data_IF_497314777361
#
_entry.id   IF_497314777361
#
_cell.length_a   1.000
_cell.length_b   1.000
_cell.length_c   1.000
_cell.angle_alpha   90.00
_cell.angle_beta   90.00
_cell.angle_gamma   90.00
#
_symmetry.space_group_name_H-M   'P 1'
#
loop_
_entity.id
_entity.type
_entity.pdbx_description
1 polymer ?
#
# COMPACT_ATOMS: atom_id res chain seq x y z
N UNK A 1 -3.70 3.66 -21.40
CA UNK A 1 -4.50 3.62 -20.65
C UNK A 1 -4.57 3.51 -19.45
N UNK A 2 -5.40 3.81 -18.25
CA UNK A 2 -5.77 4.05 -16.53
C UNK A 2 -6.41 2.09 -16.27
N UNK A 3 -5.32 1.04 -16.30
CA UNK A 3 -5.48 0.14 -15.57
C UNK A 3 -5.59 0.06 -13.89
N UNK A 4 -6.70 -0.69 -13.35
CA UNK A 4 -6.32 -0.76 -12.11
C UNK A 4 -6.00 -2.23 -11.46
N UNK A 5 -5.37 -2.76 -10.39
CA UNK A 5 -4.36 -3.45 -10.36
C UNK A 5 -3.42 -3.42 -9.03
N UNK A 6 -3.09 -4.69 -8.90
CA UNK A 6 -2.16 -5.01 -7.23
C UNK A 6 -1.27 -4.72 -7.38
N UNK A 7 0.22 -4.60 -6.72
CA UNK A 7 1.15 -4.53 -6.88
C UNK A 7 1.77 -5.52 -5.94
N UNK A 8 2.69 -6.91 -6.27
CA UNK A 8 2.83 -8.16 -5.43
C UNK A 8 4.45 -8.14 -5.76
N UNK A 9 5.20 -8.38 -4.48
CA UNK A 9 6.13 -9.20 -4.48
C UNK A 9 5.63 -11.03 -4.12
N UNK A 10 6.71 -11.69 -4.75
CA UNK A 10 6.66 -12.99 -4.79
C UNK A 10 7.00 -14.29 -3.66
N UNK A 11 6.77 -14.72 -3.26
CA UNK A 11 7.72 -15.87 -2.68
C UNK A 11 8.32 -16.82 -3.45
N UNK A 12 9.09 -18.04 -3.47
CA UNK A 12 9.93 -19.12 -4.36
C UNK A 12 8.52 -19.53 -4.92
N UNK A 13 7.50 -20.10 -4.12
CA UNK A 13 6.70 -20.33 -4.39
C UNK A 13 5.22 -20.30 -4.55
N UNK A 14 5.98 -18.70 -5.64
CA UNK A 14 4.67 -17.92 -6.49
C UNK A 14 3.19 -17.15 -5.43
N UNK A 15 3.79 -17.09 -3.87
CA UNK A 15 2.69 -16.62 -3.24
C UNK A 15 3.13 -15.13 -3.23
N UNK A 16 2.39 -14.46 -2.63
CA UNK A 16 1.87 -12.76 -2.42
C UNK A 16 2.88 -12.68 -1.30
N UNK A 17 3.77 -11.94 -1.01
CA UNK A 17 4.17 -11.54 0.35
C UNK A 17 4.22 -10.47 0.46
N UNK A 18 3.30 -9.79 1.42
CA UNK A 18 3.23 -8.67 1.85
C UNK A 18 4.27 -7.80 2.65
N UNK A 19 5.24 -8.81 3.63
CA UNK A 19 6.79 -8.04 4.08
C UNK A 19 7.51 -8.24 3.43
N UNK A 20 8.00 -9.05 2.26
CA UNK A 20 8.77 -8.60 1.47
C UNK A 20 8.23 -7.52 0.17
N UNK A 21 7.00 -7.16 0.27
CA UNK A 21 6.34 -6.14 -0.96
C UNK A 21 6.82 -4.56 0.20
N UNK A 22 6.77 -4.42 1.58
CA UNK A 22 7.07 -3.66 2.38
C UNK A 22 8.83 -3.57 2.06
N UNK A 23 9.77 -5.03 2.17
CA UNK A 23 10.66 -4.38 2.45
C UNK A 23 11.31 -4.45 0.94
N UNK A 24 10.96 -4.17 -0.39
CA UNK A 24 11.13 -4.06 -1.48
C UNK A 24 10.92 -2.48 -1.70
N UNK A 25 9.77 -2.31 -1.15
CA UNK A 25 9.24 -0.52 -1.45
C UNK A 25 10.62 0.15 -0.42
N UNK A 26 10.75 -0.37 0.86
CA UNK A 26 11.78 0.00 1.92
C UNK A 26 13.35 0.52 1.42
N UNK A 27 13.82 -0.99 0.84
CA UNK A 27 15.46 -1.05 0.54
C UNK A 27 15.39 -0.45 -1.18
N UNK A 28 14.24 0.20 -1.67
CA UNK A 28 14.20 0.51 -2.91
C UNK A 28 14.44 -0.79 -3.90
N UNK A 29 14.72 -1.86 -3.79
CA UNK A 29 14.61 -2.98 -4.17
C UNK A 29 13.35 -3.39 -5.57
N UNK A 30 12.68 -2.68 -5.94
CA UNK A 30 11.10 -2.49 -6.77
C UNK A 30 11.12 -3.30 -7.64
N UNK A 31 12.20 -3.67 -8.30
CA UNK A 31 12.39 -4.31 -9.32
C UNK A 31 11.74 -5.97 -9.58
N UNK A 32 11.87 -6.92 -9.09
CA UNK A 32 11.09 -7.98 -8.92
C UNK A 32 9.35 -7.71 -8.84
N UNK A 33 9.14 -6.76 -8.55
CA UNK A 33 7.99 -6.97 -8.00
C UNK A 33 7.01 -7.13 -9.57
N UNK A 34 5.21 -7.24 -9.39
CA UNK A 34 4.70 -8.01 -10.04
C UNK A 34 3.49 -7.14 -9.99
N UNK A 35 3.07 -6.68 -10.83
CA UNK A 35 1.55 -6.02 -10.92
C UNK A 35 0.40 -6.99 -11.57
N UNK A 36 -0.45 -7.31 -10.96
CA UNK A 36 -1.42 -8.11 -11.50
C UNK A 36 -2.99 -7.16 -11.77
N UNK A 37 -2.85 -6.83 -12.45
CA UNK A 37 -3.76 -6.15 -13.21
C UNK A 37 -5.51 -6.90 -13.56
N UNK A 38 -6.29 -6.15 -13.09
CA UNK A 38 -7.69 -6.96 -12.69
C UNK A 38 -8.59 -6.24 -13.74
N UNK A 39 -8.56 -4.73 -13.91
CA UNK A 39 -9.44 -4.22 -14.65
C UNK A 39 -8.94 -3.03 -15.79
N UNK A 40 -9.70 -2.38 -16.45
CA UNK A 40 -9.09 -1.41 -17.40
C UNK A 40 -10.17 0.18 -17.77
N UNK A 41 -9.92 0.99 -16.93
CA UNK A 41 -10.58 1.72 -16.55
C UNK A 41 -11.01 2.72 -17.77
N UNK A 42 -10.02 2.75 -18.47
CA UNK A 42 -9.79 3.72 -19.30
C UNK A 42 -8.48 3.17 -20.98
N UNK A 43 -9.20 3.46 -21.96
CA UNK A 43 -8.45 2.91 -23.64
C UNK A 43 -8.06 3.96 -24.20
N UNK A 44 -6.63 4.62 -24.28
CA UNK A 44 -6.55 5.89 -24.77
C UNK A 44 -7.05 7.05 -24.28
N UNK A 45 -8.39 7.59 -24.89
CA UNK A 45 -9.14 8.51 -24.63
C UNK A 45 -10.59 7.84 -23.95
N UNK A 46 -10.81 6.54 -24.24
CA UNK A 46 -12.18 5.92 -24.12
C UNK A 46 -12.41 5.87 -22.56
N UNK A 47 -13.46 6.39 -21.81
CA UNK A 47 -14.03 6.07 -20.63
C UNK A 47 -14.47 5.14 -20.13
N UNK A 48 -14.06 3.75 -20.13
CA UNK A 48 -14.84 2.23 -19.98
C UNK A 48 -15.80 2.03 -18.67
N UNK A 49 -15.20 2.88 -17.75
CA UNK A 49 -16.07 2.66 -16.45
C UNK A 49 -17.04 2.62 -16.56
N UNK A 50 -18.20 2.99 -17.34
CA UNK A 50 -19.61 2.93 -17.57
C UNK A 50 -19.78 1.46 -18.27
N UNK A 51 -18.82 1.07 -18.73
CA UNK A 51 -19.16 -0.51 -19.72
C UNK A 51 -19.29 -1.50 -18.35
N UNK A 52 -19.91 -2.81 -18.75
CA UNK A 52 -19.93 -3.99 -17.75
C UNK A 52 -18.40 -4.54 -18.03
N UNK A 53 -18.00 -4.84 -16.58
CA UNK A 53 -17.03 -5.47 -16.22
C UNK A 53 -16.36 -6.42 -17.25
N UNK A 54 -17.32 -7.32 -17.55
CA UNK A 54 -16.89 -8.58 -18.58
C UNK A 54 -16.09 -7.62 -20.06
N UNK A 55 -17.03 -6.32 -20.34
CA UNK A 55 -16.38 -5.74 -21.57
C UNK A 55 -14.77 -4.99 -21.18
N UNK A 56 -15.06 -4.92 -20.01
CA UNK A 56 -13.29 -3.69 -19.20
C UNK A 56 -12.25 -5.26 -18.94
N UNK A 57 -12.72 -6.15 -18.40
CA UNK A 57 -11.58 -7.46 -19.07
C UNK A 57 -11.28 -8.20 -20.60
N UNK A 58 -11.99 -7.72 -21.00
CA UNK A 58 -12.03 -8.30 -22.29
C UNK A 58 -11.03 -6.92 -23.11
N UNK A 59 -11.24 -5.87 -22.94
CA UNK A 59 -10.51 -4.91 -23.16
C UNK A 59 -9.07 -4.51 -22.06
N UNK A 60 -8.91 -5.38 -21.40
CA UNK A 60 -7.98 -5.27 -20.54
C UNK A 60 -7.10 -6.36 -20.89
N UNK A 61 -7.40 -7.69 -20.59
CA UNK A 61 -6.52 -8.89 -22.21
C UNK A 61 -6.38 -8.08 -22.89
N UNK A 62 -7.06 -7.58 -24.17
CA UNK A 62 -6.61 -6.93 -25.84
C UNK A 62 -5.92 -5.79 -25.60
N UNK A 63 -5.05 -5.23 -24.43
CA UNK A 63 -4.62 -3.87 -23.90
C UNK A 63 -3.46 -4.68 -23.81
N UNK A 64 -3.20 -6.03 -22.95
CA UNK A 64 -1.96 -6.24 -22.03
C UNK A 64 -1.48 -6.91 -23.17
N UNK A 65 -2.33 -7.99 -24.30
CA UNK A 65 -1.31 -8.48 -25.38
C UNK A 65 -0.98 -7.05 -25.92
N UNK A 66 -1.13 -5.93 -26.19
CA UNK A 66 -0.20 -5.49 -26.89
C UNK A 66 0.92 -5.06 -26.30
N UNK A 67 1.20 -5.44 -24.68
CA UNK A 67 2.50 -4.92 -24.26
C UNK A 67 3.70 -5.66 -24.77
N UNK A 68 4.85 -5.73 -24.76
CA UNK A 68 5.80 -6.08 -25.38
C UNK A 68 5.86 -7.21 -24.57
N UNK A 69 6.32 -8.63 -24.69
CA UNK A 69 6.75 -9.71 -23.43
C UNK A 69 7.63 -9.35 -22.70
N UNK A 70 8.60 -8.35 -22.96
CA UNK A 70 9.09 -7.81 -22.46
C UNK A 70 8.92 -7.20 -21.05
N UNK A 71 8.15 -6.62 -20.58
CA UNK A 71 7.40 -5.85 -20.50
C UNK A 71 6.35 -6.95 -19.65
N UNK A 72 5.49 -7.47 -20.45
CA UNK A 72 4.15 -8.39 -19.69
C UNK A 72 4.45 -9.19 -18.71
N UNK A 73 6.15 -9.86 -18.88
CA UNK A 73 6.61 -10.42 -18.23
C UNK A 73 6.35 -10.04 -16.20
N UNK A 74 6.31 -8.99 -16.05
CA UNK A 74 5.78 -7.97 -14.63
C UNK A 74 4.71 -7.43 -14.51
N UNK A 75 3.67 -7.37 -15.10
CA UNK A 75 2.25 -7.29 -15.69
C UNK A 75 1.66 -8.21 -16.36
N UNK A 76 0.85 -8.89 -15.19
CA UNK A 76 0.32 -10.10 -15.36
C UNK A 76 -1.43 -9.80 -15.33
N UNK A 77 -2.16 -10.33 -16.02
CA UNK A 77 -3.49 -10.05 -16.25
C UNK A 77 -4.23 -11.24 -14.94
N UNK A 78 -4.98 -10.77 -14.48
CA UNK A 78 -5.87 -11.26 -13.31
C UNK A 78 -6.89 -12.13 -13.79
N UNK A 79 -6.69 -13.46 -14.10
CA UNK A 79 -7.92 -14.17 -14.49
C UNK A 79 -9.33 -14.52 -13.87
N UNK A 80 -9.98 -15.24 -14.42
CA UNK A 80 -11.37 -15.14 -13.25
C UNK A 80 -12.35 -16.29 -13.89
N UNK A 81 -13.10 -16.79 -12.89
CA UNK A 81 -13.71 -18.26 -13.18
C UNK A 81 -15.23 -17.95 -13.17
N UNK A 82 -15.92 -18.29 -14.03
CA UNK A 82 -17.64 -18.37 -14.30
C UNK A 82 -17.79 -19.95 -13.33
N UNK A 83 -17.36 -20.17 -12.60
CA UNK A 83 -17.71 -21.39 -11.05
C UNK A 83 -18.18 -20.86 -10.10
N UNK A 84 -18.95 -21.48 -9.10
CA UNK A 84 -19.46 -21.03 -7.80
C UNK A 84 -18.54 -20.96 -7.15
N UNK A 85 -18.95 -19.38 -6.74
CA UNK A 85 -17.66 -18.34 -5.93
C UNK A 85 -17.33 -19.03 -4.40
N UNK A 86 -18.12 -20.17 -4.01
CA UNK A 86 -17.50 -21.24 -3.05
C UNK A 86 -16.42 -22.12 -3.06
N UNK A 87 -16.57 -22.64 -4.57
CA UNK A 87 -15.79 -23.63 -4.86
C UNK A 87 -14.03 -23.25 -5.24
N UNK A 88 -13.94 -21.52 -5.87
CA UNK A 88 -13.01 -20.76 -5.61
C UNK A 88 -12.46 -19.60 -4.47
N UNK A 89 -13.26 -19.90 -3.43
CA UNK A 89 -12.91 -19.23 -2.45
C UNK A 89 -12.33 -20.86 -1.48
N UNK A 90 -13.02 -21.93 -1.65
CA UNK A 90 -12.50 -23.14 -0.34
C UNK A 90 -10.57 -23.93 -1.40
N UNK A 91 -10.61 -23.28 -2.71
CA UNK A 91 -9.57 -23.34 -3.22
C UNK A 91 -8.32 -22.55 -2.83
N UNK A 92 -8.77 -21.41 -2.94
CA UNK A 92 -7.57 -19.98 -2.38
C UNK A 92 -7.42 -20.46 -0.63
N UNK A 93 -8.14 -20.89 -0.32
CA UNK A 93 -7.68 -21.41 1.14
C UNK A 93 -7.05 -22.57 1.31
N UNK A 94 -7.23 -23.34 0.61
CA UNK A 94 -6.66 -24.81 0.70
C UNK A 94 -5.10 -23.89 -0.12
N UNK A 95 -5.04 -23.41 -0.69
CA UNK A 95 -3.62 -22.13 -0.94
C UNK A 95 -3.31 -21.39 -0.23
N UNK A 96 -3.83 -21.59 0.94
CA UNK A 96 -3.07 -20.57 1.71
C UNK A 96 -3.48 -18.59 1.42
N UNK A 97 -4.19 -18.35 -0.04
CA UNK A 97 -4.19 -17.25 -0.22
C UNK A 97 -5.24 -16.31 0.44
N UNK A 98 -5.13 -15.08 0.85
CA UNK A 98 -6.46 -14.35 1.71
C UNK A 98 -7.86 -14.68 1.32
N UNK A 99 -7.99 -14.86 0.29
CA UNK A 99 -9.40 -15.09 -0.29
C UNK A 99 -9.86 -15.08 -1.69
N UNK A 100 -11.25 -14.60 -2.25
CA UNK A 100 -11.56 -13.83 -3.52
C UNK A 100 -11.81 -13.05 -3.10
N UNK A 101 -11.90 -11.88 -4.56
CA UNK A 101 -13.00 -10.93 -4.73
C UNK A 101 -13.70 -11.32 -5.42
N UNK A 102 -15.08 -11.72 -5.21
CA UNK A 102 -16.12 -11.69 -6.45
C UNK A 102 -16.79 -10.15 -7.09
N UNK A 103 -16.89 -10.19 -8.38
CA UNK A 103 -17.46 -9.17 -8.95
C UNK A 103 -18.37 -8.94 -9.91
N UNK A 104 -19.57 -8.74 -9.61
CA UNK A 104 -20.40 -8.24 -10.62
C UNK A 104 -19.86 -8.34 -12.11
N UNK A 105 -19.66 -9.28 -12.98
CA UNK A 105 -19.44 -9.12 -14.51
C UNK A 105 -20.32 -7.74 -15.31
N UNK A 106 -21.51 -7.38 -15.09
CA UNK A 106 -22.53 -6.36 -15.54
C UNK A 106 -22.48 -5.30 -15.16
N UNK A 107 -21.53 -4.87 -14.14
CA UNK A 107 -21.63 -3.86 -13.22
C UNK A 107 -20.24 -3.10 -14.28
N UNK A 108 -20.84 -1.55 -13.61
CA UNK A 108 -19.88 -0.18 -13.94
C UNK A 108 -19.26 -0.24 -12.79
N UNK A 109 -17.93 0.03 -13.06
CA UNK A 109 -16.90 0.90 -12.38
C UNK A 109 -17.44 1.79 -10.94
N UNK A 110 -17.57 1.99 -10.15
CA UNK A 110 -17.64 2.94 -9.06
C UNK A 110 -16.44 3.12 -8.43
N UNK A 111 -16.12 3.86 -8.13
CA UNK A 111 -14.85 4.21 -7.11
C UNK A 111 -15.59 4.45 -5.44
N UNK A 112 -14.64 4.07 -4.80
CA UNK A 112 -14.89 4.10 -3.10
C UNK A 112 -15.82 2.72 -2.72
N UNK A 113 -16.46 2.86 -1.93
CA UNK A 113 -17.59 1.70 -1.15
C UNK A 113 -18.57 0.84 -2.14
N UNK A 114 -18.48 0.32 -2.55
CA UNK A 114 -19.59 -0.63 -3.76
C UNK A 114 -20.11 -1.68 -3.15
N UNK A 115 -21.24 -2.48 -3.24
CA UNK A 115 -21.84 -3.63 -3.49
C UNK A 115 -21.97 -4.41 -4.24
N UNK A 116 -20.92 -3.91 -5.94
CA UNK A 116 -20.65 -5.32 -6.88
C UNK A 116 -19.59 -5.82 -6.66
N UNK A 117 -18.88 -5.24 -5.39
CA UNK A 117 -17.69 -6.16 -5.49
C UNK A 117 -17.37 -6.56 -4.09
N UNK A 118 -17.61 -7.99 -3.83
CA UNK A 118 -17.68 -8.44 -2.59
C UNK A 118 -16.13 -9.25 -2.13
N UNK A 119 -15.66 -8.62 -1.04
CA UNK A 119 -14.12 -9.64 -0.44
C UNK A 119 -14.42 -10.52 0.32
N UNK A 120 -14.20 -11.85 0.08
CA UNK A 120 -14.55 -12.97 1.13
C UNK A 120 -13.65 -13.58 1.38
N UNK A 121 -12.89 -13.29 2.50
CA UNK A 121 -11.35 -13.76 3.10
C UNK A 121 -11.78 -14.85 4.08
N UNK A 122 -10.65 -15.75 3.43
CA UNK A 122 -10.03 -17.44 4.19
C UNK A 122 -9.42 -17.27 5.63
N UNK A 123 -8.86 -16.26 6.14
CA UNK A 123 -8.62 -16.12 7.26
C UNK A 123 -9.31 -14.55 7.82
N UNK A 124 -9.41 -14.16 9.06
CA UNK A 124 -9.33 -12.86 9.45
C UNK A 124 -8.13 -12.08 9.31
N UNK A 125 -8.41 -10.70 8.72
CA UNK A 125 -7.64 -9.65 8.64
C UNK A 125 -8.00 -8.05 9.42
N UNK A 126 -7.66 -8.00 10.49
CA UNK A 126 -8.00 -6.92 11.43
C UNK A 126 -6.76 -6.19 11.22
N UNK A 127 -7.13 -4.79 12.13
CA UNK A 127 -6.11 -3.68 12.26
C UNK A 127 -5.94 -3.80 13.89
N UNK A 128 -4.81 -3.59 14.42
CA UNK A 128 -4.84 -3.89 16.52
C UNK A 128 -3.80 -2.54 16.61
N UNK A 129 -4.04 -1.98 17.70
CA UNK A 129 -3.33 -1.16 18.26
C UNK A 129 -2.00 -2.01 19.18
N UNK A 130 -0.87 -1.75 18.77
CA UNK A 130 1.01 -2.33 19.48
C UNK A 130 0.50 -1.82 20.51
N UNK A 131 0.44 -2.35 22.05
CA UNK A 131 0.25 -1.96 23.22
C UNK A 131 1.62 -2.19 24.19
N UNK A 132 2.19 -3.29 23.47
CA UNK A 132 3.55 -3.79 24.25
C UNK A 132 4.04 -4.76 23.18
N UNK A 133 5.48 -5.09 23.80
CA UNK A 133 6.28 -6.49 22.81
C UNK A 133 6.77 -7.19 24.11
N UNK A 134 7.14 -8.10 23.84
CA UNK A 134 7.86 -8.53 24.83
C UNK A 134 9.75 -9.52 24.20
N UNK A 135 10.73 -9.65 24.80
CA UNK A 135 11.95 -10.11 24.92
C UNK A 135 12.43 -11.40 25.65
N UNK A 136 13.58 -12.23 25.13
CA UNK A 136 14.08 -13.42 26.15
C UNK A 136 15.23 -12.88 25.71
N UNK A 137 16.00 -11.88 26.80
CA UNK A 137 17.59 -11.22 27.22
C UNK A 137 16.91 -10.17 25.73
N UNK A 138 17.64 -9.84 24.85
CA UNK A 138 17.84 -9.21 23.69
C UNK A 138 16.88 -9.58 22.57
N UNK A 139 16.33 -10.88 22.17
CA UNK A 139 15.87 -11.42 21.13
C UNK A 139 14.29 -11.15 21.62
N UNK A 140 13.63 -10.62 20.42
CA UNK A 140 12.42 -10.39 20.01
C UNK A 140 11.77 -11.16 19.57
N UNK A 141 10.78 -11.71 20.83
CA UNK A 141 9.96 -12.96 20.75
C UNK A 141 8.13 -12.92 20.11
N UNK A 142 6.94 -11.19 20.71
CA UNK A 142 5.68 -11.40 20.61
C UNK A 142 5.85 -9.63 20.73
N UNK A 143 4.53 -9.50 19.79
CA UNK A 143 3.62 -7.96 19.58
C UNK A 143 2.41 -8.93 21.23
N UNK A 144 2.14 -7.51 21.83
CA UNK A 144 1.14 -7.79 22.49
C UNK A 144 0.06 -6.27 21.77
N UNK A 145 -0.95 -7.12 22.09
CA UNK A 145 -1.88 -5.85 20.94
C UNK A 145 -3.47 -5.66 21.60
N UNK A 146 -3.86 -4.60 21.13
CA UNK A 146 -5.53 -4.58 21.79
C UNK A 146 -5.93 -3.43 20.29
N UNK A 147 -7.50 -3.54 20.64
CA UNK A 147 -8.65 -2.28 20.00
C UNK A 147 -8.53 -1.31 21.09
N UNK A 148 -9.03 -0.21 20.52
CA UNK A 148 -9.55 1.19 21.51
C UNK A 148 -10.80 0.57 22.43
N UNK A 149 -10.87 0.43 23.64
CA UNK A 149 -11.47 0.12 24.58
C UNK A 149 -12.93 1.46 24.89
N UNK A 150 -13.75 1.16 24.41
CA UNK A 150 -15.37 2.42 24.31
C UNK A 150 -15.45 2.44 25.65
N UNK A 151 -15.83 1.54 26.60
CA UNK A 151 -15.83 1.62 27.47
C UNK A 151 -15.15 2.00 28.80
N UNK A 152 -14.32 1.90 28.37
CA UNK A 152 -12.50 2.63 28.99
C UNK A 152 -13.46 4.46 29.76
N UNK A 153 -13.16 4.65 30.89
CA UNK A 153 -13.07 5.97 31.61
C UNK A 153 -11.92 7.33 30.69
N UNK A 154 -12.88 8.01 30.10
CA UNK A 154 -12.52 9.06 29.10
C UNK A 154 -11.86 8.64 27.78
N UNK A 155 -12.43 7.15 26.92
CA UNK A 155 -11.61 6.54 26.03
C UNK A 155 -10.84 6.34 25.82
N UNK A 156 -9.82 6.16 26.70
CA UNK A 156 -8.49 6.24 27.11
C UNK A 156 -8.22 4.55 27.91
N UNK A 157 -7.83 3.58 26.19
CA UNK A 157 -7.43 1.96 27.01
C UNK A 157 -7.41 1.45 25.61
N UNK A 158 -6.57 0.15 25.74
CA UNK A 158 -6.65 -1.05 24.79
C UNK A 158 -7.19 -1.68 25.42
N UNK A 159 -8.15 -2.84 24.42
CA UNK A 159 -8.86 -3.70 25.00
C UNK A 159 -8.08 -4.96 24.47
N UNK A 160 -7.45 -5.73 25.14
CA UNK A 160 -6.53 -6.92 24.91
C UNK A 160 -6.88 -7.79 24.47
N UNK A 161 -6.43 -8.15 22.81
CA UNK A 161 -6.56 -9.21 21.98
C UNK A 161 -5.94 -10.47 21.84
N UNK A 162 -5.02 -10.39 22.91
CA UNK A 162 -3.45 -11.13 23.01
C UNK A 162 -2.58 -11.18 22.60
N UNK A 163 -1.32 -11.64 22.47
CA UNK A 163 -0.10 -11.90 21.61
C UNK A 163 0.02 -12.49 20.50
N UNK A 164 0.80 -11.87 19.91
CA UNK A 164 1.05 -12.07 18.14
C UNK A 164 2.24 -12.46 18.12
N UNK A 165 2.61 -13.95 17.72
CA UNK A 165 3.87 -14.52 17.79
C UNK A 165 4.53 -15.23 17.05
N UNK A 166 4.05 -14.89 15.54
CA UNK A 166 4.49 -15.02 14.24
C UNK A 166 4.46 -13.87 13.38
N UNK A 167 5.31 -14.67 12.10
CA UNK A 167 5.01 -13.42 11.10
C UNK A 167 6.38 -12.02 11.32
N UNK A 168 7.30 -12.51 11.60
CA UNK A 168 8.29 -11.88 11.81
C UNK A 168 9.84 -12.73 11.15
N UNK A 169 10.30 -12.16 10.29
CA UNK A 169 11.24 -12.52 9.38
C UNK A 169 12.90 -11.41 10.30
N UNK A 170 13.77 -11.94 10.07
CA UNK A 170 14.98 -10.91 10.70
C UNK A 170 15.00 -9.75 9.68
N UNK A 171 14.29 -9.18 8.94
CA UNK A 171 14.58 -7.80 8.04
C UNK A 171 13.23 -7.83 8.99
N UNK A 172 12.06 -8.09 8.63
CA UNK A 172 10.73 -7.51 9.77
C UNK A 172 11.17 -6.93 11.21
N UNK A 173 12.02 -7.67 11.91
CA UNK A 173 12.00 -7.34 13.20
C UNK A 173 13.64 -6.41 13.28
N UNK A 174 14.47 -6.18 12.00
CA UNK A 174 15.29 -5.34 12.44
C UNK A 174 14.53 -3.56 11.92
N UNK A 175 13.36 -3.78 11.00
CA UNK A 175 12.59 -2.07 10.65
C UNK A 175 11.77 -1.95 11.77
N UNK A 176 11.19 -2.88 11.92
CA UNK A 176 9.56 -2.71 13.20
C UNK A 176 10.29 -2.53 14.66
N UNK A 177 11.57 -3.00 15.07
CA UNK A 177 12.24 -2.66 16.62
C UNK A 177 12.65 -1.08 16.65
N UNK A 178 12.80 0.06 15.58
CA UNK A 178 13.41 1.35 15.97
C UNK A 178 11.91 2.07 16.20
N UNK A 179 10.74 1.73 15.69
CA UNK A 179 9.11 1.93 15.96
C UNK A 179 8.96 1.33 17.40
N UNK A 180 9.08 0.29 17.65
CA UNK A 180 8.83 -0.13 19.19
C UNK A 180 9.38 0.32 20.38
N UNK A 181 10.69 0.88 19.83
CA UNK A 181 11.97 1.48 20.65
C UNK A 181 11.27 3.22 21.26
N UNK A 182 10.86 3.82 19.86
CA UNK A 182 10.44 5.26 19.59
C UNK A 182 9.19 4.93 20.92
N UNK A 183 8.04 4.32 20.92
CA UNK A 183 6.76 4.26 21.00
C UNK A 183 6.84 3.57 22.68
N UNK A 184 8.40 3.63 23.22
CA UNK A 184 8.38 2.93 24.88
C UNK A 184 7.12 4.10 25.62
N UNK A 185 7.13 3.16 26.65
CA UNK A 185 6.02 3.42 28.51
C UNK A 185 6.74 2.58 29.17
N UNK A 186 6.12 3.44 30.62
CA UNK A 186 7.02 2.48 31.53
C UNK A 186 5.32 1.87 32.10
N UNK A 187 4.35 2.60 31.89
CA UNK A 187 2.92 1.76 32.38
C UNK A 187 2.35 1.33 31.04
N UNK A 188 1.51 0.34 31.61
CA UNK A 188 0.61 -0.95 30.36
C UNK A 188 -0.32 -0.04 29.57
N UNK A 189 -0.70 0.30 28.56
CA UNK A 189 -1.69 1.36 28.03
C UNK A 189 -3.19 0.03 28.33
N UNK A 190 -3.49 -0.79 28.40
CA UNK A 190 -4.61 -2.16 28.44
C UNK A 190 -5.28 -2.03 29.34
N UNK A 191 -6.40 -2.15 29.55
CA UNK A 191 -7.32 -1.95 30.48
C UNK A 191 -8.27 -2.81 30.67
N UNK A 192 -9.38 -3.16 32.27
CA UNK A 192 -10.48 -3.89 31.93
C UNK A 192 -9.86 -5.63 32.36
N UNK A 193 -10.66 -6.53 32.74
CA UNK A 193 -10.15 -7.64 33.68
C UNK A 193 -9.25 -8.61 32.56
N UNK A 194 -9.49 -8.62 31.37
CA UNK A 194 -8.44 -9.10 30.41
C UNK A 194 -7.08 -8.89 30.16
N UNK A 195 -6.77 -7.25 30.86
CA UNK A 195 -5.83 -6.51 30.63
C UNK A 195 -3.86 -7.90 31.17
N UNK A 196 -3.13 -7.71 30.37
CA UNK A 196 -2.29 -8.42 30.52
C UNK A 196 -1.37 -8.18 31.53
N UNK A 197 -0.89 -9.14 32.19
CA UNK A 197 0.22 -9.03 33.21
C UNK A 197 1.42 -9.06 32.69
N UNK A 198 2.55 -8.36 33.19
CA UNK A 198 4.10 -8.70 33.00
C UNK A 198 4.59 -10.11 32.91
N UNK A 199 5.13 -10.48 31.89
CA UNK A 199 5.07 -11.93 31.20
C UNK A 199 6.34 -12.38 32.39
N UNK A 200 6.27 -14.18 32.60
CA UNK A 200 7.49 -14.93 33.37
C UNK A 200 7.91 -15.73 32.69
N UNK A 201 8.50 -16.21 33.38
CA UNK A 201 9.45 -17.59 33.05
C UNK A 201 10.47 -17.05 31.71
N UNK A 202 11.23 -16.25 32.15
CA UNK A 202 12.79 -15.90 31.12
C UNK A 202 12.53 -14.51 30.34
N UNK A 203 10.41 -14.51 30.11
CA UNK A 203 10.03 -13.46 29.12
C UNK A 203 10.07 -11.73 29.95
N UNK A 204 10.86 -10.50 29.22
CA UNK A 204 10.49 -9.07 29.60
C UNK A 204 9.84 -8.64 28.91
N UNK A 205 8.83 -8.06 29.74
CA UNK A 205 7.72 -7.18 28.90
C UNK A 205 7.99 -5.73 28.97
N UNK A 206 8.04 -5.07 27.77
CA UNK A 206 8.20 -3.84 27.29
C UNK A 206 6.78 -3.17 27.05
N UNK A 207 6.29 -2.06 27.37
CA UNK A 207 4.91 -1.53 27.22
C UNK A 207 5.23 -0.30 26.42
N UNK A 208 4.33 -0.02 25.85
CA UNK A 208 3.99 0.99 24.70
C UNK A 208 3.19 1.77 24.81
N UNK A 209 3.33 3.41 24.12
CA UNK A 209 2.37 4.32 24.14
C UNK A 209 1.38 3.44 22.96
N UNK A 210 0.20 3.22 23.03
CA UNK A 210 -1.13 3.11 22.17
C UNK A 210 -0.82 4.37 20.94
N UNK A 211 0.11 4.18 20.38
CA UNK A 211 0.28 5.12 18.76
C UNK A 211 0.03 4.47 17.42
N UNK A 212 0.90 2.90 17.61
CA UNK A 212 1.50 2.36 16.63
C UNK A 212 0.33 1.24 15.97
N UNK A 213 -0.38 1.17 14.72
CA UNK A 213 -1.22 0.16 14.24
C UNK A 213 -0.29 -0.74 13.25
N UNK A 214 -1.14 -1.47 13.19
CA UNK A 214 -0.40 -3.04 12.32
C UNK A 214 -1.78 -3.63 12.17
N UNK A 215 -1.38 -4.56 10.89
CA UNK A 215 -2.01 -5.37 10.10
C UNK A 215 -2.01 -6.82 10.64
N UNK A 216 -2.60 -7.14 11.02
CA UNK A 216 -2.76 -8.90 11.29
C UNK A 216 -3.78 -9.99 10.99
N UNK A 217 -2.81 -10.95 10.48
CA UNK A 217 -3.93 -12.42 9.95
C UNK A 217 -4.08 -13.25 11.43
N UNK A 218 -5.41 -14.17 11.32
CA UNK A 218 -5.59 -14.79 12.20
C UNK A 218 -6.82 -15.59 11.99
N UNK A 219 -6.99 -16.85 12.40
CA UNK A 219 -7.76 -17.81 12.59
C UNK A 219 -9.30 -17.59 12.90
N UNK A 220 -9.78 -16.37 13.15
CA UNK A 220 -10.90 -15.74 14.00
C UNK A 220 -10.13 -15.32 15.47
N UNK A 221 -11.84 -15.42 16.31
CA UNK A 221 -11.70 -14.93 17.52
C UNK A 221 -12.17 -16.30 18.93
N UNK A 222 -11.93 -16.06 19.73
CA UNK A 222 -11.80 -16.63 20.73
C UNK A 222 -13.84 -16.06 21.40
N UNK A 223 -14.30 -17.25 22.04
CA UNK A 223 -15.45 -16.57 22.95
C UNK A 223 -14.78 -15.99 24.31
N UNK A 224 -13.97 -15.35 24.63
CA UNK A 224 -12.91 -14.54 25.28
C UNK A 224 -12.68 -13.14 24.35
N UNK A 225 -12.90 -13.13 23.54
CA UNK A 225 -12.78 -11.93 22.64
C UNK A 225 -11.11 -12.05 22.23
N UNK A 226 -10.26 -13.00 22.01
CA UNK A 226 -8.94 -13.04 22.19
C UNK A 226 -8.56 -13.47 20.26
N UNK A 227 -8.05 -12.94 19.92
CA UNK A 227 -7.45 -13.34 18.29
C UNK A 227 -6.75 -15.01 18.58
N UNK A 228 -7.24 -15.72 17.97
CA UNK A 228 -6.66 -17.24 17.24
C UNK A 228 -5.71 -17.21 16.26
N UNK A 229 -4.72 -18.05 16.77
CA UNK A 229 -3.32 -18.30 15.15
C UNK A 229 -2.93 -16.62 14.61
N UNK A 230 -2.82 -15.84 15.71
CA UNK A 230 -2.31 -14.10 15.03
C UNK A 230 -1.07 -14.45 14.22
N UNK A 231 -0.70 -13.67 13.16
CA UNK A 231 0.50 -13.48 12.40
C UNK A 231 0.48 -12.64 12.59
N UNK A 232 1.63 -11.10 12.43
CA UNK A 232 2.11 -10.14 12.20
C UNK A 232 2.00 -9.57 10.46
N UNK A 233 1.75 -8.65 9.78
CA UNK A 233 2.24 -8.78 8.38
C UNK A 233 2.50 -7.65 8.41
N UNK A 234 2.61 -6.13 8.59
CA UNK A 234 3.05 -4.84 8.70
C UNK A 234 3.15 -3.75 9.51
N UNK A 235 3.21 -2.84 9.53
CA UNK A 235 2.84 -1.46 9.95
C UNK A 235 1.73 -1.15 9.30
N UNK A 236 1.08 0.04 9.85
CA UNK A 236 0.22 0.99 9.04
C UNK A 236 0.29 2.36 9.45
N UNK A 237 1.12 3.23 8.87
CA UNK A 237 1.81 4.60 9.19
C UNK A 237 0.58 5.49 8.10
N UNK A 238 -0.57 4.53 7.57
CA UNK A 238 -1.53 5.66 7.25
C UNK A 238 -2.45 5.82 8.23
N UNK A 239 -2.73 5.10 9.10
CA UNK A 239 -3.49 5.17 10.18
C UNK A 239 -3.28 5.47 11.66
N UNK A 240 -3.87 6.25 12.62
CA UNK A 240 -3.65 6.16 14.35
C UNK A 240 -4.81 5.62 14.42
N UNK A 241 -4.11 5.59 15.73
CA UNK A 241 -5.03 4.10 17.22
C UNK A 241 -6.12 4.62 17.37
N UNK A 242 -6.49 5.72 17.23
CA UNK A 242 -7.88 6.14 17.69
C UNK A 242 -8.55 5.73 16.53
N UNK A 243 -8.32 5.65 15.37
CA UNK A 243 -9.05 4.88 13.83
C UNK A 243 -9.53 3.48 13.99
N UNK A 244 -8.99 2.54 15.28
CA UNK A 244 -8.98 1.59 15.06
C UNK A 244 -9.86 0.95 16.51
N UNK A 245 -11.22 1.28 15.97
CA UNK A 245 -12.07 1.30 16.59
C UNK A 245 -13.40 -0.15 16.56
N UNK A 246 -13.05 -0.74 15.40
CA UNK A 246 -14.30 -1.64 14.85
C UNK A 246 -14.16 -3.30 15.73
N UNK A 247 -15.66 -3.73 15.93
CA UNK A 247 -15.06 -4.84 15.41
C UNK A 247 -14.69 -5.91 14.79
N UNK A 248 -14.68 -7.31 14.66
CA UNK A 248 -13.40 -7.91 14.04
C UNK A 248 -13.82 -8.82 12.68
N UNK A 249 -13.64 -8.47 11.83
CA UNK A 249 -13.74 -9.66 10.47
C UNK A 249 -13.47 -10.96 10.33
N UNK A 250 -14.87 -11.47 10.93
CA UNK A 250 -14.70 -12.93 10.89
C UNK A 250 -14.90 -13.96 10.00
N UNK A 251 -14.39 -14.67 9.65
CA UNK A 251 -13.57 -15.61 8.46
C UNK A 251 -15.02 -16.28 7.98
N UNK A 252 -15.03 -16.57 6.68
CA UNK A 252 -16.27 -16.72 6.18
C UNK A 252 -16.05 -18.88 6.42
N UNK A 253 -17.53 -19.77 6.81
CA UNK A 253 -17.43 -20.71 7.28
C UNK A 253 -17.17 -21.97 5.83
N UNK A 254 -16.64 -22.11 5.63
CA UNK A 254 -16.06 -23.54 4.38
C UNK A 254 -16.49 -24.58 4.46
N UNK A 255 -16.91 -25.37 3.68
CA UNK A 255 -17.23 -26.60 3.62
C UNK A 255 -16.94 -27.93 2.52
N UNK A 256 -15.55 -27.67 3.12
CA UNK A 256 -14.53 -28.17 1.84
C UNK A 256 -14.88 -29.38 0.74
N UNK A 257 -14.98 -29.09 -0.34
CA UNK A 257 -14.78 -30.25 -1.36
C UNK A 257 -13.71 -29.66 -2.78
N UNK A 258 -12.62 -31.12 -3.01
CA UNK A 258 -11.22 -30.64 -3.36
C UNK A 258 -11.61 -30.86 -5.05
N UNK A 259 -10.51 -30.21 -5.97
CA UNK A 259 -10.23 -30.37 -7.33
C UNK A 259 -8.54 -29.80 -7.33
N UNK A 260 -7.66 -29.92 -8.39
CA UNK A 260 -7.21 -30.27 -9.02
C UNK A 260 -6.85 -28.74 -9.99
N UNK A 261 -5.19 -28.64 -10.62
CA UNK A 261 -4.62 -27.40 -11.45
C UNK A 261 -4.12 -27.63 -12.49
N UNK A 262 -3.72 -26.40 -13.18
CA UNK A 262 -3.00 -26.38 -14.59
C UNK A 262 -1.94 -25.33 -14.77
N UNK A 263 -1.03 -25.19 -16.05
CA UNK A 263 0.50 -24.99 -15.96
C UNK A 263 0.78 -23.46 -16.51
N UNK A 264 2.02 -23.29 -16.55
CA UNK A 264 2.45 -21.65 -17.07
C UNK A 264 3.74 -22.05 -18.11
N UNK A 265 3.60 -20.63 -18.84
CA UNK A 265 5.15 -19.62 -19.78
C UNK A 265 5.40 -18.54 -19.98
N UNK A 266 6.48 -18.41 -20.30
CA UNK A 266 7.61 -17.36 -20.34
C UNK A 266 8.00 -16.69 -21.94
N UNK A 267 9.33 -15.50 -22.12
CA UNK A 267 9.78 -14.55 -23.13
C UNK A 267 10.36 -13.74 -22.53
N UNK A 268 11.67 -13.07 -23.26
CA UNK A 268 12.23 -11.86 -22.97
C UNK A 268 12.53 -10.63 -23.61
N UNK A 269 13.30 -9.76 -23.52
CA UNK A 269 13.52 -8.42 -23.51
C UNK A 269 14.36 -6.99 -24.24
N UNK A 270 14.96 -5.87 -24.64
CA UNK A 270 15.76 -4.93 -24.81
C UNK A 270 15.85 -3.40 -24.80
N UNK A 271 16.38 -2.27 -24.11
CA UNK A 271 17.00 -1.18 -24.73
C UNK A 271 16.40 0.15 -25.44
N UNK A 272 17.08 1.32 -26.10
CA UNK A 272 18.02 2.37 -25.66
C UNK A 272 17.59 3.63 -26.03
N UNK A 273 18.17 4.81 -26.28
CA UNK A 273 18.71 6.04 -25.84
C UNK A 273 18.55 7.28 -26.95
N UNK A 274 19.09 8.95 -26.87
CA UNK A 274 18.85 9.89 -26.21
C UNK A 274 18.80 11.26 -26.84
N UNK A 275 19.43 12.69 -26.10
CA UNK A 275 20.04 13.24 -25.26
C UNK A 275 19.35 15.19 -25.33
N UNK A 276 20.12 16.51 -25.51
CA UNK A 276 19.87 17.67 -25.20
C UNK A 276 20.68 18.21 -25.88
N UNK A 277 20.09 20.17 -25.50
CA UNK A 277 20.66 21.33 -25.47
C UNK A 277 20.28 22.70 -25.05
N UNK A 278 21.15 23.85 -25.08
CA UNK A 278 20.13 25.19 -24.11
C UNK A 278 18.86 25.91 -24.19
N UNK A 279 18.06 25.82 -22.87
CA UNK A 279 17.21 26.10 -22.96
C UNK A 279 16.41 26.55 -22.52
N UNK A 280 14.98 27.60 -23.10
CA UNK A 280 13.69 28.03 -22.32
C UNK A 280 12.79 26.81 -22.92
N UNK A 281 11.08 27.01 -21.90
CA UNK A 281 9.97 25.98 -22.29
C UNK A 281 8.90 26.53 -21.48
N UNK A 282 8.08 26.62 -22.14
CA UNK A 282 6.43 26.70 -22.16
C UNK A 282 6.56 28.67 -22.02
N UNK A 283 7.74 29.20 -22.35
CA UNK A 283 8.02 30.48 -22.06
C UNK A 283 8.60 30.97 -20.39
N UNK A 284 8.50 30.06 -19.70
CA UNK A 284 9.73 30.05 -18.64
C UNK A 284 11.05 29.78 -18.48
N UNK A 285 11.91 30.73 -18.41
CA UNK A 285 13.22 30.77 -18.50
C UNK A 285 13.70 30.00 -17.20
N UNK A 286 14.41 28.94 -17.56
CA UNK A 286 14.88 28.20 -16.57
C UNK A 286 16.16 28.39 -16.10
N UNK A 287 16.41 28.66 -14.57
CA UNK A 287 17.62 28.76 -14.36
C UNK A 287 18.25 27.81 -14.14
N UNK A 288 19.68 27.94 -13.95
CA UNK A 288 20.59 26.90 -13.85
C UNK A 288 20.08 25.63 -14.20
N UNK A 289 20.00 25.04 -15.92
CA UNK A 289 19.23 24.23 -16.44
C UNK A 289 20.08 22.72 -16.31
N UNK A 290 21.80 22.97 -16.43
CA UNK A 290 22.74 21.75 -15.89
C UNK A 290 22.65 21.23 -14.59
N UNK A 291 21.68 22.31 -13.47
CA UNK A 291 21.83 21.35 -12.29
C UNK A 291 21.41 19.90 -12.41
N UNK A 292 22.13 19.61 -11.55
CA UNK A 292 21.87 17.64 -11.40
C UNK A 292 21.09 17.56 -10.62
N UNK A 293 19.64 17.04 -10.76
CA UNK A 293 18.82 16.74 -9.94
C UNK A 293 18.76 15.23 -9.25
N UNK A 294 19.16 14.13 -9.95
CA UNK A 294 19.59 13.33 -9.79
C UNK A 294 20.52 12.83 -10.45
N UNK A 295 21.75 12.34 -9.43
CA UNK A 295 23.21 12.07 -9.81
C UNK A 295 23.24 10.82 -10.68
N UNK A 296 24.37 10.52 -11.54
CA UNK A 296 24.65 9.42 -12.01
C UNK A 296 24.74 8.20 -11.47
N UNK A 297 24.24 7.30 -11.15
CA UNK A 297 24.10 6.36 -10.72
C UNK A 297 23.66 4.91 -11.61
N UNK A 298 24.19 3.44 -11.34
CA UNK A 298 23.56 2.36 -11.57
C UNK A 298 23.94 1.68 -13.37
N UNK A 299 25.11 3.01 -13.78
CA UNK A 299 24.98 3.20 -15.45
C UNK A 299 24.16 3.93 -16.00
N UNK A 300 23.42 4.74 -15.20
CA UNK A 300 22.64 5.74 -15.97
C UNK A 300 23.15 7.08 -15.91
N UNK A 301 23.17 8.01 -16.89
CA UNK A 301 23.27 9.28 -16.78
C UNK A 301 22.81 10.37 -15.66
N UNK A 302 23.28 10.64 -15.22
CA UNK A 302 23.07 12.14 -14.44
C UNK A 302 21.55 12.83 -15.17
N UNK A 303 19.87 13.06 -14.72
CA UNK A 303 19.90 13.43 -14.91
C UNK A 303 19.38 15.06 -14.28
N UNK A 304 19.06 15.65 -15.19
CA UNK A 304 19.45 17.97 -15.31
C UNK A 304 18.16 18.21 -14.77
N UNK A 305 18.29 19.75 -14.29
CA UNK A 305 16.84 20.61 -14.06
C UNK A 305 16.19 20.51 -15.60
N UNK A 306 17.36 20.68 -16.64
CA UNK A 306 16.89 20.82 -17.76
C UNK A 306 15.37 19.28 -18.39
N UNK A 307 16.14 18.55 -18.03
CA UNK A 307 15.90 17.26 -18.72
C UNK A 307 14.19 17.14 -17.49
N UNK A 308 14.05 17.76 -16.57
CA UNK A 308 13.13 17.15 -15.69
C UNK A 308 11.63 18.60 -16.35
N UNK A 309 12.48 20.11 -16.53
CA UNK A 309 11.30 20.59 -16.88
C UNK A 309 11.03 20.46 -18.45
N UNK A 310 12.22 19.82 -19.54
CA UNK A 310 11.43 19.40 -20.57
C UNK A 310 10.19 17.63 -20.50
N UNK A 311 10.63 16.93 -19.58
CA UNK A 311 9.20 16.23 -19.77
C UNK A 311 8.24 16.67 -18.85
N UNK A 312 8.39 17.48 -17.87
CA UNK A 312 6.77 18.31 -18.04
C UNK A 312 6.27 19.36 -18.35
N UNK A 313 6.77 19.95 -19.74
CA UNK A 313 6.60 20.48 -20.93
C UNK A 313 5.92 19.63 -22.11
N UNK A 314 6.42 18.17 -22.42
CA UNK A 314 6.11 17.03 -23.03
C UNK A 314 5.14 16.21 -22.41
N UNK A 315 4.88 16.59 -21.23
CA UNK A 315 3.82 16.07 -20.84
C UNK A 315 2.70 16.60 -19.93
N UNK A 316 2.45 18.14 -20.49
CA UNK A 316 1.72 19.31 -19.98
C UNK A 316 0.69 19.11 -20.14
N UNK A 317 0.41 18.72 -21.44
CA UNK A 317 -0.91 18.41 -21.66
C UNK A 317 -2.11 16.95 -21.14
N UNK A 318 -1.16 15.74 -20.87
CA UNK A 318 -1.36 15.59 -19.82
C UNK A 318 -1.86 15.14 -18.36
N UNK A 319 -0.76 15.99 -17.90
CA UNK A 319 -0.41 16.23 -16.34
C UNK A 319 -1.87 17.46 -16.21
N UNK A 320 -1.68 18.24 -16.81
CA UNK A 320 -2.82 19.77 -16.35
C UNK A 320 -4.11 19.61 -16.46
N UNK A 321 -4.58 18.73 -17.20
CA UNK A 321 -6.33 17.78 -17.28
C UNK A 321 -6.58 17.31 -15.35
N UNK A 322 -5.14 16.97 -14.86
CA UNK A 322 -5.48 15.70 -13.64
C UNK A 322 -4.56 16.88 -12.48
N UNK A 323 -3.77 17.60 -12.82
CA UNK A 323 -3.97 18.29 -11.40
C UNK A 323 -4.15 20.04 -11.51
N UNK A 324 -4.30 20.36 -12.80
CA UNK A 324 -4.94 21.75 -13.04
C UNK A 324 -6.11 22.32 -12.04
N UNK A 325 -6.20 23.24 -11.44
CA UNK A 325 -7.12 23.74 -10.81
C UNK A 325 -7.61 22.38 -9.46
N UNK A 326 -6.96 21.74 -8.99
CA UNK A 326 -6.62 20.50 -7.84
C UNK A 326 -5.68 20.69 -6.93
N UNK A 327 -6.20 20.74 -5.47
CA UNK A 327 -5.15 20.78 -3.85
C UNK A 327 -4.31 20.13 -4.39
N UNK A 328 -3.15 20.14 -4.79
CA UNK A 328 -1.45 19.58 -4.79
C UNK A 328 -0.62 19.28 -3.65
N UNK A 329 0.01 18.64 -3.35
CA UNK A 329 1.20 18.19 -2.31
C UNK A 329 2.05 18.34 -3.20
N UNK A 330 3.40 18.79 -3.28
CA UNK A 330 3.85 19.29 -3.91
C UNK A 330 5.61 19.02 -2.82
N UNK A 331 6.32 17.66 -3.41
CA UNK A 331 7.88 17.31 -2.74
C UNK A 331 8.60 18.37 -3.69
N UNK A 332 9.46 19.02 -2.69
CA UNK A 332 10.40 19.80 -2.91
C UNK A 332 11.38 19.36 -2.53
N UNK A 333 12.49 19.47 -3.69
CA UNK A 333 14.17 18.90 -3.19
C UNK A 333 15.08 20.08 -4.01
N UNK A 334 15.60 20.62 -3.24
CA UNK A 334 16.01 22.27 -4.00
C UNK A 334 17.18 21.62 -4.28
N UNK A 335 18.33 20.95 -3.98
CA UNK A 335 19.50 20.12 -4.16
C UNK A 335 19.81 19.32 -4.90
N UNK A 336 18.26 18.99 -5.46
CA UNK A 336 18.45 17.06 -6.02
C UNK A 336 18.00 16.58 -5.04
N UNK A 337 18.01 14.79 -5.30
CA UNK A 337 17.02 13.99 -4.73
C UNK A 337 17.81 13.77 -2.95
N UNK A 338 18.88 13.47 -3.60
CA UNK A 338 20.11 13.46 -2.37
C UNK A 338 20.14 14.37 -1.19
N UNK A 339 19.65 15.61 -1.51
CA UNK A 339 19.55 16.42 -0.54
C UNK A 339 18.43 16.74 0.47
N UNK A 340 17.94 17.41 1.34
CA UNK A 340 16.92 17.38 1.95
C UNK A 340 15.59 17.86 0.89
N UNK A 341 14.66 17.46 1.54
CA UNK A 341 13.35 16.61 0.86
C UNK A 341 12.07 17.21 2.13
N UNK A 342 10.63 18.28 1.21
CA UNK A 342 9.95 18.47 2.35
C UNK A 342 8.57 18.63 1.62
N UNK A 343 7.47 18.59 1.81
CA UNK A 343 5.93 18.60 1.59
C UNK A 343 5.56 20.40 0.92
N UNK A 344 5.69 20.59 0.23
CA UNK A 344 4.95 21.97 0.39
C UNK A 344 3.23 21.85 -0.24
N UNK A 345 2.67 21.74 0.72
CA UNK A 345 1.04 21.72 0.57
C UNK A 345 0.80 23.30 0.33
N UNK A 346 1.09 24.51 0.94
CA UNK A 346 0.90 25.72 1.24
C UNK A 346 1.57 26.47 0.36
N UNK A 347 0.95 27.58 0.06
CA UNK A 347 2.23 29.08 -0.79
C UNK A 347 3.11 29.48 0.50
N UNK A 348 4.73 29.53 0.22
CA UNK A 348 5.41 29.94 0.94
C UNK A 348 6.08 30.96 0.47
N UNK A 349 6.41 32.44 1.19
CA UNK A 349 7.52 33.57 0.88
C UNK A 349 8.36 33.23 -0.28
N UNK A 350 8.05 33.66 -1.47
CA UNK A 350 8.93 33.77 -2.68
C UNK A 350 8.49 32.65 -3.71
N UNK A 351 6.94 32.13 -3.21
CA UNK A 351 6.28 31.41 -4.56
C UNK A 351 6.17 32.03 -5.94
N UNK A 352 5.98 30.98 -6.60
CA UNK A 352 5.68 31.80 -8.25
C UNK A 352 4.02 32.51 -7.90
N UNK A 353 4.09 33.55 -8.25
CA UNK A 353 2.50 34.46 -8.10
C UNK A 353 1.64 33.56 -9.82
N UNK A 354 2.39 33.05 -10.41
CA UNK A 354 0.99 31.58 -11.03
C UNK A 354 0.46 30.27 -9.98
N UNK A 355 1.05 30.57 -8.93
CA UNK A 355 0.33 29.01 -8.31
C UNK A 355 -1.41 29.69 -7.73
N UNK A 356 -2.22 28.76 -7.78
CA UNK A 356 -3.22 29.61 -7.54
C UNK A 356 -3.73 28.58 -6.26
N UNK A 357 -4.49 29.31 -5.11
CA UNK A 357 -4.43 28.47 -3.87
C UNK A 357 -6.38 28.45 -4.13
N UNK A 358 -6.45 27.38 -3.13
CA UNK A 358 -7.67 26.53 -3.14
C UNK A 358 -8.21 26.11 -1.72
N UNK A 359 -9.33 26.50 -1.50
CA UNK A 359 -9.60 26.24 -0.21
C UNK A 359 -10.01 25.00 0.23
N UNK A 360 -9.75 23.65 1.01
CA UNK A 360 -10.13 22.81 1.13
C UNK A 360 -10.74 22.22 2.62
N UNK A 361 -11.25 23.32 3.05
CA UNK A 361 -11.67 23.42 4.40
C UNK A 361 -10.95 22.88 5.78
N UNK A 362 -9.61 22.84 5.60
CA UNK A 362 -8.37 22.71 6.31
C UNK A 362 -8.20 24.57 6.71
N UNK A 363 -7.36 24.61 7.85
CA UNK A 363 -6.68 25.68 8.42
C UNK A 363 -5.80 26.79 7.51
N UNK A 364 -5.26 25.85 6.53
CA UNK A 364 -4.87 26.67 5.34
C UNK A 364 -5.35 26.38 3.99
N UNK A 365 -5.39 27.00 2.40
CA UNK A 365 -5.28 26.80 1.56
C UNK A 365 -4.52 25.90 1.02
N UNK A 366 -4.93 25.10 -0.31
CA UNK A 366 -4.01 24.42 -1.11
C UNK A 366 -3.42 25.05 -2.12
N UNK A 367 -2.06 24.76 -2.54
CA UNK A 367 -1.39 25.46 -4.02
C UNK A 367 -2.38 24.46 -4.65
N UNK A 368 -2.03 25.25 -5.65
CA UNK A 368 -3.09 24.18 -6.80
C UNK A 368 -2.28 24.85 -8.65
N UNK A 369 -1.99 24.48 -9.23
CA UNK A 369 -1.40 24.23 -10.85
C UNK A 369 -2.31 25.10 -11.31
N UNK A 370 -1.67 26.23 -12.35
CA UNK A 370 -2.91 26.56 -13.08
C UNK A 370 -2.27 26.27 -14.56
N UNK A 371 -3.26 25.94 -15.29
CA UNK A 371 -3.42 25.76 -16.96
C UNK A 371 -3.40 27.38 -17.68
N UNK A 372 -2.85 28.03 -18.36
CA UNK A 372 -2.81 29.15 -18.81
C UNK A 372 -2.08 29.73 -20.21
#
# INVERSE_FOLDING_TARGET
>A
GVVDGELCALAEDHMPDFSALQAAISDGATGELIYFAFDLLFEGSEDLRKLPLSHRKARLQAYLDRIPKAAGTRVRFVEHFASTGQAVLESACRMDLEGVISKDLNAAYTAGRSTTWIKSKCRGRDEVVIGGWTSEGDRFRSLIVGVQDTDAKQGKGLRHLGRVGTGYSASVVKTLMPALKAAASDSSPFVGKGAPRRATGGLTTHWLKPVLVAEIEHGGYTDSGSLRQAAFKGLREDKTAPEVTAEPQAPTKLKGGSAKAPPQLTLGAPKTVGKAGKLVVAGVTISNPDKVLWPAADGHDAITKADLVRYYEMAAERILPHVSDRPTSIIRAPEGITGETFFQRHAMPGSNPRLKLIDVHERKPYVAVTDV
#
